data_IF_187373356609
#
_entry.id   IF_187373356609
#
_cell.length_a   1.000
_cell.length_b   1.000
_cell.length_c   1.000
_cell.angle_alpha   90.00
_cell.angle_beta   90.00
_cell.angle_gamma   90.00
#
_symmetry.space_group_name_H-M   'P 1'
#
loop_
_entity.id
_entity.type
_entity.pdbx_description
1 polymer ?
#
# COMPACT_ATOMS: atom_id res chain seq x y z
N UNK A 1 -22.60 -5.66 -35.00
CA UNK A 1 -23.34 -4.94 -33.82
C UNK A 1 -22.25 -4.25 -33.74
N UNK A 2 -22.33 -3.28 -33.01
CA UNK A 2 -20.85 -2.28 -33.84
C UNK A 2 -20.41 -2.31 -32.28
N UNK A 3 -19.05 -2.00 -32.53
CA UNK A 3 -17.80 -1.65 -31.73
C UNK A 3 -18.15 -1.32 -30.38
N UNK A 4 -18.08 -1.77 -28.96
CA UNK A 4 -18.32 -1.80 -27.53
C UNK A 4 -18.58 -0.23 -27.80
N UNK A 5 -19.54 -0.09 -27.58
CA UNK A 5 -20.02 1.50 -26.80
C UNK A 5 -20.06 2.22 -25.34
N UNK A 6 -18.51 2.23 -25.18
CA UNK A 6 -18.09 2.75 -23.90
C UNK A 6 -18.58 3.21 -23.03
N UNK A 7 -19.68 4.57 -23.94
CA UNK A 7 -20.43 5.63 -23.33
C UNK A 7 -21.65 4.82 -23.40
N UNK A 8 -22.22 4.02 -23.89
CA UNK A 8 -23.24 3.01 -23.89
C UNK A 8 -23.40 2.29 -22.40
N UNK A 9 -22.41 1.86 -22.07
CA UNK A 9 -21.78 1.11 -20.43
C UNK A 9 -22.20 2.05 -19.70
N UNK A 10 -21.45 3.13 -19.60
CA UNK A 10 -21.50 4.36 -18.80
C UNK A 10 -22.74 4.86 -18.27
N UNK A 11 -23.61 4.96 -19.34
CA UNK A 11 -25.16 5.48 -19.10
C UNK A 11 -25.52 4.48 -18.40
N UNK A 12 -25.87 3.26 -19.11
CA UNK A 12 -26.59 2.35 -18.20
C UNK A 12 -26.43 1.83 -16.73
N UNK A 13 -24.94 1.99 -16.60
CA UNK A 13 -24.31 1.74 -15.34
C UNK A 13 -24.81 3.15 -14.03
N UNK A 14 -24.81 4.14 -14.48
CA UNK A 14 -25.44 5.67 -14.17
C UNK A 14 -26.51 5.30 -13.94
N UNK A 15 -27.21 5.33 -14.81
CA UNK A 15 -29.07 4.99 -14.74
C UNK A 15 -29.45 4.04 -14.05
N UNK A 16 -28.59 2.83 -13.75
CA UNK A 16 -28.79 1.39 -12.51
C UNK A 16 -28.45 2.14 -11.53
N UNK A 17 -27.28 3.06 -11.16
CA UNK A 17 -26.83 3.68 -9.80
C UNK A 17 -27.88 4.30 -9.06
N UNK A 18 -28.57 5.09 -9.85
CA UNK A 18 -29.57 6.10 -9.81
C UNK A 18 -31.08 5.88 -8.96
N UNK A 19 -31.08 4.51 -9.21
CA UNK A 19 -31.90 3.67 -8.92
C UNK A 19 -32.07 3.30 -7.56
N UNK A 20 -30.57 3.18 -6.99
CA UNK A 20 -30.49 2.74 -5.50
C UNK A 20 -30.68 4.13 -4.52
N UNK A 21 -30.64 3.78 -3.36
CA UNK A 21 -30.18 5.31 -2.13
C UNK A 21 -28.79 5.32 -2.12
N UNK A 22 -28.40 6.72 -2.05
CA UNK A 22 -27.08 7.26 -1.59
C UNK A 22 -26.19 6.30 -1.00
N UNK A 23 -26.52 5.32 0.29
CA UNK A 23 -25.72 4.53 0.98
C UNK A 23 -25.72 3.19 0.01
N UNK A 24 -26.75 2.95 -0.62
CA UNK A 24 -25.81 1.88 -1.48
C UNK A 24 -25.21 1.89 -2.70
N UNK A 25 -25.02 3.70 -3.23
CA UNK A 25 -24.44 3.75 -4.19
C UNK A 25 -22.81 4.44 -3.64
N UNK A 26 -22.61 3.95 -2.59
CA UNK A 26 -21.39 4.47 -1.71
C UNK A 26 -20.94 2.95 -1.28
N UNK A 27 -21.83 2.15 -1.05
CA UNK A 27 -21.58 0.67 -1.24
C UNK A 27 -20.73 0.08 -2.41
N UNK A 28 -21.42 0.41 -3.42
CA UNK A 28 -21.39 0.10 -4.68
C UNK A 28 -19.68 0.38 -5.16
N UNK A 29 -19.80 1.61 -4.53
CA UNK A 29 -18.54 2.78 -4.93
C UNK A 29 -17.64 2.17 -4.40
N UNK A 30 -17.62 1.41 -3.02
CA UNK A 30 -16.48 0.34 -2.26
C UNK A 30 -16.44 -0.63 -2.82
N UNK A 31 -17.40 -1.49 -3.18
CA UNK A 31 -16.83 -2.80 -3.84
C UNK A 31 -16.30 -2.62 -5.59
N UNK A 32 -16.71 -1.66 -6.02
CA UNK A 32 -15.81 -1.37 -7.52
C UNK A 32 -14.05 -0.74 -7.11
N UNK A 33 -13.88 0.08 -6.19
CA UNK A 33 -12.64 0.68 -5.89
C UNK A 33 -12.07 -1.04 -5.20
N UNK A 34 -12.38 -1.93 -4.57
CA UNK A 34 -12.12 -2.93 -3.96
C UNK A 34 -11.77 -4.19 -5.00
N UNK A 35 -12.60 -4.01 -5.85
CA UNK A 35 -12.40 -4.55 -7.30
C UNK A 35 -11.38 -4.36 -8.23
N UNK A 36 -10.72 -3.26 -8.35
CA UNK A 36 -10.22 -2.18 -8.89
C UNK A 36 -8.78 -2.30 -8.33
N UNK A 37 -8.55 -2.37 -7.20
CA UNK A 37 -7.26 -2.38 -7.17
C UNK A 37 -7.10 -3.64 -6.33
N UNK A 38 -7.59 -5.11 -6.36
CA UNK A 38 -7.37 -6.32 -6.74
C UNK A 38 -6.95 -7.06 -7.85
N UNK A 39 -6.87 -5.74 -8.84
CA UNK A 39 -6.67 -5.96 -10.53
C UNK A 39 -5.45 -5.50 -11.20
N UNK A 40 -4.50 -4.00 -9.39
CA UNK A 40 -3.49 -4.17 -9.81
C UNK A 40 -1.99 -5.27 -9.54
N UNK A 41 -1.73 -5.77 -10.35
CA UNK A 41 -0.54 -7.07 -10.72
C UNK A 41 -0.23 -6.74 -12.02
N UNK A 42 1.07 -7.71 -11.61
CA UNK A 42 1.65 -7.17 -13.53
C UNK A 42 1.43 -8.17 -14.31
N UNK A 43 0.61 -9.25 -14.39
CA UNK A 43 0.24 -9.77 -15.10
C UNK A 43 -1.08 -8.80 -16.04
N UNK A 44 -2.20 -8.36 -15.03
CA UNK A 44 -3.03 -7.75 -15.69
C UNK A 44 -2.22 -6.13 -15.85
N UNK A 45 -1.21 -5.43 -15.56
CA UNK A 45 -0.66 -4.67 -16.24
C UNK A 45 0.55 -4.79 -17.44
N UNK A 46 0.88 -6.21 -17.46
CA UNK A 46 1.55 -6.45 -19.11
C UNK A 46 0.39 -6.50 -19.61
N UNK A 47 -0.78 -7.42 -19.71
CA UNK A 47 -1.64 -7.36 -20.60
C UNK A 47 -2.43 -6.00 -21.15
N UNK A 48 -2.35 -5.12 -19.97
CA UNK A 48 -2.60 -3.29 -20.04
C UNK A 48 -1.85 -2.63 -21.32
N UNK A 49 -0.53 -3.52 -20.90
CA UNK A 49 0.47 -2.24 -21.89
C UNK A 49 0.50 -2.90 -23.15
N UNK A 50 0.27 -4.37 -23.65
CA UNK A 50 0.12 -5.33 -24.81
C UNK A 50 -0.97 -4.11 -25.71
N UNK A 51 -2.16 -4.46 -24.85
CA UNK A 51 -2.95 -3.62 -25.72
C UNK A 51 -2.97 -2.08 -25.81
N UNK A 52 -2.17 -1.64 -25.27
CA UNK A 52 -2.25 0.16 -25.70
C UNK A 52 -0.90 0.71 -25.89
N UNK A 53 -0.03 -0.54 -26.49
CA UNK A 53 1.62 0.04 -26.55
C UNK A 53 2.31 0.77 -25.19
N UNK A 54 1.91 1.11 -24.44
CA UNK A 54 2.29 1.47 -23.14
C UNK A 54 1.11 2.15 -22.10
N UNK A 55 1.54 1.84 -20.67
CA UNK A 55 0.68 2.64 -19.45
C UNK A 55 1.29 2.94 -19.01
N UNK A 56 1.03 4.14 -18.49
CA UNK A 56 1.12 5.15 -17.04
C UNK A 56 0.51 4.43 -15.87
N UNK A 57 0.65 4.82 -14.40
CA UNK A 57 -0.57 4.44 -13.68
C UNK A 57 -1.88 4.67 -13.36
N UNK A 58 -2.09 6.02 -14.29
CA UNK A 58 -3.48 6.94 -14.63
C UNK A 58 -3.76 6.04 -15.26
N UNK A 59 -3.12 5.71 -16.45
CA UNK A 59 -3.64 4.60 -17.57
C UNK A 59 -3.99 3.40 -17.45
N UNK A 60 -3.45 3.07 -16.46
CA UNK A 60 -3.86 1.08 -15.92
C UNK A 60 -5.18 1.80 -14.73
N UNK A 61 -5.25 2.63 -13.85
CA UNK A 61 -6.33 2.53 -13.26
C UNK A 61 -7.32 2.53 -14.06
N UNK A 62 -7.09 3.74 -15.21
CA UNK A 62 -8.61 3.30 -16.21
C UNK A 62 -8.66 2.41 -16.82
N UNK A 63 -7.40 1.52 -17.24
CA UNK A 63 -7.80 -0.26 -17.76
C UNK A 63 -8.17 -0.89 -16.73
N UNK A 64 -8.37 -0.85 -15.95
CA UNK A 64 -9.12 -1.55 -14.24
C UNK A 64 -10.70 -1.27 -14.52
N UNK A 65 -10.26 0.12 -14.56
CA UNK A 65 -12.03 0.64 -14.84
C UNK A 65 -12.77 -0.11 -15.60
N UNK A 66 -11.95 0.16 -17.06
CA UNK A 66 -12.49 -1.04 -18.13
C UNK A 66 -12.58 -2.06 -18.12
N UNK A 67 -11.72 -2.67 -17.60
CA UNK A 67 -11.90 -4.63 -17.23
C UNK A 67 -13.17 -4.82 -16.34
N UNK A 68 -13.31 -4.01 -15.14
CA UNK A 68 -14.48 -4.08 -14.37
C UNK A 68 -15.68 -4.02 -15.21
N UNK A 69 -15.79 -2.92 -16.20
CA UNK A 69 -16.75 -2.45 -16.57
C UNK A 69 -17.55 -3.64 -17.96
N UNK A 70 -16.38 -4.58 -17.95
CA UNK A 70 -17.15 -6.05 -19.02
C UNK A 70 -17.39 -6.94 -18.31
N UNK A 71 -17.60 -6.98 -16.78
CA UNK A 71 -18.64 -7.35 -15.94
C UNK A 71 -17.58 -8.02 -15.50
N UNK A 72 -18.45 -9.16 -14.35
CA UNK A 72 -17.83 -10.12 -13.23
C UNK A 72 -16.94 -11.36 -14.35
N UNK A 73 -17.43 -12.09 -15.14
CA UNK A 73 -17.22 -13.13 -15.98
C UNK A 73 -15.71 -12.98 -16.75
N UNK A 74 -15.59 -11.74 -17.24
CA UNK A 74 -14.41 -11.53 -18.01
C UNK A 74 -12.95 -10.59 -16.70
N UNK A 75 -13.47 -10.18 -15.54
CA UNK A 75 -13.07 -9.92 -14.83
C UNK A 75 -12.02 -10.32 -14.52
N UNK A 76 -12.96 -12.13 -13.57
CA UNK A 76 -12.35 -12.88 -13.15
C UNK A 76 -11.65 -13.88 -13.74
N UNK A 77 -12.30 -14.22 -15.52
CA UNK A 77 -11.08 -14.68 -16.18
C UNK A 77 -9.51 -13.83 -16.07
N UNK A 78 -10.08 -13.14 -16.25
CA UNK A 78 -8.58 -11.63 -16.69
C UNK A 78 -7.59 -11.90 -15.37
N UNK A 79 -8.10 -11.69 -14.23
CA UNK A 79 -7.49 -12.39 -12.82
C UNK A 79 -6.86 -13.25 -12.93
N UNK A 80 -7.25 -14.57 -13.26
CA UNK A 80 -6.63 -16.49 -12.67
C UNK A 80 -5.64 -16.14 -14.18
N UNK A 81 -6.27 -15.29 -15.48
CA UNK A 81 -5.53 -15.79 -16.55
C UNK A 81 -5.30 -14.55 -17.72
N UNK A 82 -4.22 -13.27 -17.44
CA UNK A 82 -4.61 -12.19 -18.08
C UNK A 82 -4.51 -12.22 -19.84
N UNK A 83 -3.91 -13.44 -20.34
CA UNK A 83 -3.93 -13.93 -21.51
C UNK A 83 -5.16 -14.26 -22.27
N UNK A 84 -6.38 -14.67 -21.26
CA UNK A 84 -7.82 -14.67 -22.07
C UNK A 84 -8.35 -13.55 -22.33
N UNK A 85 -7.60 -12.41 -21.93
CA UNK A 85 -8.03 -11.07 -23.07
C UNK A 85 -7.84 -11.38 -24.47
N UNK A 86 -7.29 -12.18 -25.19
CA UNK A 86 -6.82 -12.22 -26.38
C UNK A 86 -8.31 -12.92 -27.06
N UNK A 87 -9.10 -13.63 -26.88
CA UNK A 87 -10.17 -14.33 -27.02
C UNK A 87 -11.71 -13.15 -27.03
N UNK A 88 -11.02 -11.59 -26.59
CA UNK A 88 -12.09 -10.99 -26.46
C UNK A 88 -12.19 -10.04 -27.21
N UNK A 89 -13.78 -9.33 -27.59
CA UNK A 89 -13.61 -8.42 -28.52
C UNK A 89 -13.10 -6.94 -27.82
N UNK A 90 -11.75 -6.56 -28.19
CA UNK A 90 -11.49 -5.49 -27.30
C UNK A 90 -11.54 -3.76 -28.14
N UNK A 91 -12.46 -3.02 -27.45
CA UNK A 91 -12.24 -1.74 -28.30
C UNK A 91 -10.74 -0.80 -28.36
N UNK A 92 -11.24 -0.05 -29.47
CA UNK A 92 -9.80 0.37 -29.75
C UNK A 92 -9.33 1.18 -28.88
N UNK A 93 -9.90 1.77 -27.45
CA UNK A 93 -9.53 2.26 -26.08
C UNK A 93 -10.05 1.76 -25.06
N UNK A 94 -8.91 1.40 -24.36
CA UNK A 94 -9.10 0.28 -23.20
C UNK A 94 -9.11 0.86 -21.70
N UNK A 95 -8.97 2.35 -21.83
CA UNK A 95 -8.78 3.55 -20.93
C UNK A 95 -10.07 4.31 -21.08
N UNK A 96 -10.74 3.82 -19.54
CA UNK A 96 -11.98 4.35 -19.60
C UNK A 96 -12.15 4.90 -17.82
N UNK A 97 -11.56 6.02 -17.56
CA UNK A 97 -11.40 6.95 -16.97
C UNK A 97 -12.98 7.43 -16.47
N UNK A 98 -13.93 7.64 -17.36
CA UNK A 98 -15.02 8.32 -16.50
C UNK A 98 -15.99 7.09 -16.09
N UNK A 99 -15.90 5.38 -16.59
CA UNK A 99 -16.39 4.83 -15.49
C UNK A 99 -15.51 4.65 -14.00
N UNK A 100 -14.59 5.46 -13.83
CA UNK A 100 -13.83 5.22 -12.61
C UNK A 100 -15.02 6.11 -11.51
N UNK A 101 -15.55 7.49 -12.45
CA UNK A 101 -16.19 8.16 -11.34
C UNK A 101 -17.97 7.86 -11.59
N UNK A 102 -18.60 6.85 -12.30
CA UNK A 102 -19.43 6.60 -12.32
C UNK A 102 -20.62 6.63 -11.31
N UNK A 103 -20.29 6.24 -10.19
CA UNK A 103 -20.86 6.22 -8.91
C UNK A 103 -20.81 7.85 -8.59
N UNK A 104 -19.99 8.73 -8.73
CA UNK A 104 -19.93 9.81 -8.31
C UNK A 104 -21.26 10.61 -9.20
N UNK A 105 -20.80 10.31 -10.07
CA UNK A 105 -21.70 11.23 -11.31
C UNK A 105 -23.18 10.95 -10.66
N UNK A 106 -23.60 9.48 -10.18
CA UNK A 106 -24.71 8.79 -10.33
C UNK A 106 -25.43 9.40 -8.73
N UNK A 107 -24.20 9.51 -8.03
CA UNK A 107 -24.72 10.43 -6.59
C UNK A 107 -24.77 11.70 -6.57
N UNK A 108 -24.40 12.51 -7.29
CA UNK A 108 -24.45 13.83 -7.21
C UNK A 108 -26.16 14.15 -8.20
N UNK A 109 -26.65 13.49 -9.19
CA UNK A 109 -27.64 13.75 -9.52
C UNK A 109 -28.92 13.94 -8.00
N UNK A 110 -28.08 12.93 -7.08
CA UNK A 110 -29.62 12.83 -6.30
C UNK A 110 -28.97 13.38 -4.72
N UNK A 111 -27.96 13.95 -4.60
CA UNK A 111 -27.16 14.52 -3.00
C UNK A 111 -26.01 15.60 -3.57
N UNK A 112 -26.37 16.41 -3.28
CA UNK A 112 -25.30 17.87 -3.78
C UNK A 112 -24.04 17.74 -3.14
N UNK A 113 -23.59 16.63 -2.09
CA UNK A 113 -22.13 16.65 -1.43
C UNK A 113 -21.69 15.48 -2.36
N UNK A 114 -20.38 15.27 -2.06
CA UNK A 114 -19.92 13.80 -2.85
C UNK A 114 -20.14 12.75 -2.26
N UNK A 115 -19.49 11.91 -2.98
CA UNK A 115 -19.93 10.52 -2.51
C UNK A 115 -18.85 9.86 -1.53
N UNK A 116 -17.87 10.58 -1.09
CA UNK A 116 -16.65 9.64 -0.75
C UNK A 116 -17.21 9.96 0.72
N UNK A 117 -17.51 11.03 1.89
CA UNK A 117 -17.85 10.98 2.85
C UNK A 117 -19.16 9.78 3.52
N UNK A 118 -19.94 9.56 2.27
CA UNK A 118 -20.70 8.33 2.56
C UNK A 118 -19.94 6.81 2.34
N UNK A 119 -19.21 6.84 1.14
CA UNK A 119 -18.13 5.91 0.96
C UNK A 119 -17.67 5.62 2.43
N UNK A 120 -16.81 6.44 3.28
CA UNK A 120 -16.12 6.46 4.42
C UNK A 120 -16.83 6.22 5.61
N UNK A 121 -17.91 6.57 5.59
CA UNK A 121 -19.07 6.07 6.43
C UNK A 121 -19.28 4.64 6.52
N UNK A 122 -19.18 3.90 5.17
CA UNK A 122 -19.96 2.62 4.91
C UNK A 122 -18.74 1.74 4.15
N UNK A 123 -17.53 1.61 5.16
CA UNK A 123 -16.36 0.94 4.33
C UNK A 123 -16.83 -0.80 4.65
N UNK A 124 -16.49 -1.78 2.80
CA UNK A 124 -16.91 -3.06 3.16
C UNK A 124 -16.12 -3.41 4.41
N UNK A 125 -16.63 -4.19 5.12
CA UNK A 125 -16.69 -5.18 5.74
C UNK A 125 -15.61 -6.25 5.94
N UNK A 126 -14.41 -6.83 6.81
CA UNK A 126 -13.40 -7.64 7.11
C UNK A 126 -14.24 -8.77 6.29
N UNK A 127 -15.23 -9.77 6.21
CA UNK A 127 -15.95 -10.72 5.69
C UNK A 127 -15.98 -10.31 4.32
N UNK A 128 -16.78 -8.52 3.85
CA UNK A 128 -17.22 -9.00 2.69
C UNK A 128 -16.07 -8.81 1.35
N UNK A 129 -14.86 -8.14 1.73
CA UNK A 129 -13.50 -8.48 0.91
C UNK A 129 -12.58 -9.77 1.43
N UNK A 130 -13.24 -10.46 2.45
CA UNK A 130 -12.46 -11.82 2.23
C UNK A 130 -13.78 -12.71 1.38
N UNK A 131 -15.01 -12.96 1.21
CA UNK A 131 -15.41 -13.31 0.44
C UNK A 131 -15.12 -12.56 -0.93
N UNK A 132 -14.81 -11.61 -1.59
CA UNK A 132 -14.40 -11.19 -2.92
C UNK A 132 -12.88 -11.93 -3.27
N UNK A 133 -12.22 -11.85 -1.88
CA UNK A 133 -10.88 -12.54 -2.28
C UNK A 133 -11.24 -14.03 -2.93
N UNK A 134 -11.86 -14.91 -1.85
CA UNK A 134 -12.10 -16.00 -2.29
C UNK A 134 -12.63 -16.48 -3.48
N UNK A 135 -13.72 -15.65 -4.21
CA UNK A 135 -13.97 -15.68 -5.54
C UNK A 135 -12.65 -15.38 -6.74
N UNK A 136 -12.08 -14.91 -6.49
CA UNK A 136 -10.63 -14.75 -7.68
C UNK A 136 -9.78 -16.04 -7.56
N UNK A 137 -9.41 -16.60 -8.88
CA UNK A 137 -8.61 -16.96 -8.86
C UNK A 137 -7.40 -16.16 -8.96
N UNK A 138 -6.09 -16.36 -8.84
CA UNK A 138 -4.84 -15.25 -8.86
C UNK A 138 -4.41 -15.87 -9.93
N UNK A 139 -3.75 -14.93 -11.08
CA UNK A 139 -2.55 -15.09 -11.72
C UNK A 139 -1.24 -15.96 -10.98
N UNK A 140 -0.74 -16.64 -10.98
CA UNK A 140 0.42 -16.96 -10.11
C UNK A 140 1.78 -16.60 -10.46
N UNK A 141 1.65 -15.80 -11.76
CA UNK A 141 3.32 -15.37 -12.21
C UNK A 141 3.37 -13.91 -12.54
N UNK A 142 4.26 -13.28 -11.64
CA UNK A 142 4.93 -11.90 -11.83
C UNK A 142 5.15 -12.13 -13.20
N UNK A 143 4.60 -10.58 -14.10
CA UNK A 143 5.09 -10.25 -15.67
C UNK A 143 6.23 -9.39 -15.30
N UNK A 144 7.50 -9.21 -16.14
CA UNK A 144 7.94 -8.04 -16.63
C UNK A 144 8.10 -7.99 -18.49
N UNK A 145 8.45 -6.97 -18.59
CA UNK A 145 8.82 -6.82 -19.67
C UNK A 145 9.99 -8.03 -20.80
N UNK A 146 10.74 -8.04 -20.27
CA UNK A 146 11.17 -9.37 -21.04
C UNK A 146 10.56 -10.73 -21.60
N UNK A 147 10.20 -11.06 -20.55
CA UNK A 147 9.20 -12.54 -20.34
C UNK A 147 7.46 -12.27 -20.68
N UNK A 148 7.18 -11.05 -20.83
CA UNK A 148 5.76 -11.11 -21.60
C UNK A 148 5.12 -11.63 -22.40
N UNK A 149 6.22 -12.57 -23.07
CA UNK A 149 5.36 -13.22 -24.15
C UNK A 149 5.53 -14.51 -24.08
N UNK A 150 6.02 -15.11 -22.50
CA UNK A 150 6.01 -16.64 -22.27
C UNK A 150 4.89 -16.72 -21.53
N UNK A 151 4.06 -15.12 -20.63
CA UNK A 151 3.35 -15.39 -20.00
C UNK A 151 1.86 -14.74 -20.70
N UNK A 152 2.25 -14.55 -21.66
CA UNK A 152 0.94 -13.72 -22.07
C UNK A 152 0.86 -14.14 -23.69
N UNK A 153 1.19 -14.93 -24.76
CA UNK A 153 1.28 -15.76 -25.92
C UNK A 153 0.52 -15.19 -26.29
N UNK A 154 -0.75 -15.51 -26.27
CA UNK A 154 -1.93 -15.22 -27.25
C UNK A 154 -2.42 -13.80 -27.63
N UNK A 155 -2.18 -12.76 -26.57
CA UNK A 155 -2.23 -11.18 -26.71
C UNK A 155 -1.15 -10.82 -26.98
N UNK A 156 0.51 -11.30 -26.82
CA UNK A 156 1.31 -11.00 -27.61
C UNK A 156 1.31 -10.89 -29.38
N UNK A 157 0.94 -12.14 -29.60
CA UNK A 157 0.73 -12.59 -30.93
C UNK A 157 -0.29 -11.51 -31.92
N UNK A 158 -1.26 -11.50 -30.89
CA UNK A 158 -2.43 -10.81 -31.79
C UNK A 158 -2.28 -9.47 -31.59
N UNK A 159 -1.51 -8.79 -30.78
CA UNK A 159 -1.18 -7.36 -30.91
C UNK A 159 -0.04 -7.01 -30.83
N UNK A 160 0.93 -7.35 -30.74
CA UNK A 160 2.81 -7.11 -31.05
C UNK A 160 2.98 -7.59 -32.02
N UNK A 161 3.78 -6.91 -32.72
CA UNK A 161 4.59 -7.41 -34.20
C UNK A 161 5.57 -8.29 -33.62
N UNK A 162 6.23 -9.20 -34.23
CA UNK A 162 6.90 -9.99 -34.25
C UNK A 162 8.64 -9.61 -33.21
N UNK A 163 8.80 -8.47 -33.63
CA UNK A 163 10.42 -8.02 -33.85
C UNK A 163 10.07 -6.85 -32.81
N UNK A 164 9.25 -6.04 -32.02
CA UNK A 164 9.14 -4.90 -31.20
C UNK A 164 9.67 -5.63 -30.03
N UNK A 165 10.95 -4.78 -29.96
CA UNK A 165 11.38 -4.84 -28.31
C UNK A 165 10.44 -3.81 -27.61
N UNK A 166 9.47 -4.28 -26.72
CA UNK A 166 8.53 -4.06 -25.84
C UNK A 166 9.01 -4.24 -24.75
N UNK A 167 8.88 -2.60 -23.95
CA UNK A 167 9.81 -2.30 -22.48
C UNK A 167 8.53 -1.15 -21.95
N UNK A 168 8.73 -2.13 -20.69
CA UNK A 168 7.68 -1.39 -19.41
C UNK A 168 8.18 -1.76 -18.17
N UNK A 169 8.44 -1.17 -17.35
CA UNK A 169 8.02 -1.47 -15.99
C UNK A 169 7.20 -1.16 -14.89
N UNK A 170 6.47 -2.35 -14.42
CA UNK A 170 5.24 -2.44 -13.37
C UNK A 170 6.29 -1.93 -12.15
N UNK A 171 5.00 -0.86 -11.68
CA UNK A 171 5.54 -0.31 -10.20
C UNK A 171 4.54 0.01 -9.69
N UNK A 172 3.91 -1.30 -8.46
CA UNK A 172 2.87 -0.89 -8.00
C UNK A 172 2.30 0.17 -7.64
N UNK A 173 1.67 1.11 -7.90
CA UNK A 173 1.42 2.10 -7.61
C UNK A 173 1.17 2.31 -6.01
N UNK A 174 2.43 3.64 -5.75
CA UNK A 174 2.26 3.90 -4.15
C UNK A 174 1.31 4.62 -3.51
N UNK A 175 -0.05 4.82 -4.22
CA UNK A 175 -1.12 5.58 -3.82
C UNK A 175 -2.29 4.53 -3.60
N UNK A 176 -1.76 3.10 -3.50
CA UNK A 176 -2.07 2.08 -3.09
C UNK A 176 -1.57 1.53 -1.58
N UNK A 177 -1.73 2.02 -0.65
CA UNK A 177 -1.27 1.53 0.63
C UNK A 177 -2.56 0.39 0.85
N UNK A 178 -2.48 -0.80 0.44
CA UNK A 178 -2.64 -1.78 0.64
C UNK A 178 -1.99 -3.35 0.13
N UNK A 179 -1.05 -4.18 1.27
CA UNK A 179 -0.15 -4.84 0.53
C UNK A 179 0.78 -4.64 0.20
N UNK A 180 1.67 -3.56 0.26
CA UNK A 180 3.52 -3.93 0.75
C UNK A 180 2.79 -4.44 2.12
N UNK A 181 3.05 -5.43 2.52
CA UNK A 181 3.18 -6.33 4.14
C UNK A 181 3.23 -4.93 4.82
N UNK A 182 2.11 -4.80 5.84
CA UNK A 182 2.12 -3.57 6.54
C UNK A 182 3.50 -3.73 7.33
N UNK A 183 4.13 -5.19 7.80
CA UNK A 183 4.86 -5.52 8.32
C UNK A 183 6.32 -5.19 7.73
N UNK A 184 6.17 -5.38 6.41
CA UNK A 184 7.84 -4.71 5.67
C UNK A 184 7.82 -2.92 5.41
N UNK A 185 6.81 -2.55 5.69
CA UNK A 185 6.70 -1.26 5.76
C UNK A 185 7.58 -1.05 6.94
N UNK A 186 6.85 -1.70 7.98
CA UNK A 186 7.13 -1.56 9.52
C UNK A 186 8.44 -1.99 9.80
N UNK A 187 8.74 -3.11 9.20
CA UNK A 187 10.48 -3.17 9.01
C UNK A 187 11.24 -2.20 8.65
N UNK A 188 10.84 -1.72 7.42
CA UNK A 188 11.83 -0.74 6.17
C UNK A 188 11.58 0.50 7.24
N UNK A 189 10.29 0.80 8.29
CA UNK A 189 10.12 1.95 9.18
C UNK A 189 11.15 1.79 10.24
N UNK A 190 11.43 0.68 11.07
CA UNK A 190 12.71 0.46 12.04
C UNK A 190 13.59 0.20 11.31
N UNK A 191 14.04 -0.37 10.34
CA UNK A 191 15.12 -0.11 9.64
C UNK A 191 16.11 1.45 9.91
N UNK A 192 15.04 2.32 8.77
CA UNK A 192 15.44 3.71 8.95
C UNK A 192 15.58 4.66 10.30
N UNK A 193 14.86 3.91 11.12
CA UNK A 193 15.18 4.98 12.67
C UNK A 193 16.12 4.35 13.30
N UNK A 194 16.65 3.21 12.93
CA UNK A 194 17.86 2.56 13.30
C UNK A 194 19.07 3.03 12.75
N UNK A 195 18.92 3.54 11.48
CA UNK A 195 20.06 3.78 10.25
C UNK A 195 19.75 5.94 11.00
N UNK A 196 18.83 6.38 11.52
CA UNK A 196 19.01 7.85 11.68
C UNK A 196 19.01 7.82 12.51
N UNK A 197 19.13 6.97 13.74
CA UNK A 197 19.07 6.96 15.28
C UNK A 197 20.18 6.62 15.89
N UNK A 198 21.61 6.06 14.95
CA UNK A 198 22.50 5.60 15.11
C UNK A 198 22.35 4.01 16.35
N UNK A 199 21.57 3.30 15.34
CA UNK A 199 21.12 2.12 16.54
C UNK A 199 20.84 2.30 18.09
N UNK A 200 20.23 3.40 17.83
CA UNK A 200 19.78 3.78 19.63
C UNK A 200 18.27 3.22 19.47
N UNK A 201 17.52 2.53 19.11
CA UNK A 201 16.25 1.85 19.27
C UNK A 201 16.34 0.96 20.34
N UNK A 202 15.64 0.92 21.73
CA UNK A 202 15.63 -0.23 22.29
C UNK A 202 13.70 -1.07 22.52
N UNK A 203 13.60 -1.83 22.30
CA UNK A 203 12.65 -2.96 22.38
C UNK A 203 12.05 -2.95 23.68
N UNK A 204 10.71 -3.27 24.39
CA UNK A 204 10.59 -3.42 25.43
C UNK A 204 9.11 -4.36 25.48
N UNK A 205 8.78 -5.04 26.72
CA UNK A 205 7.35 -5.78 26.80
C UNK A 205 6.62 -4.37 27.46
N UNK A 206 6.31 -4.07 26.54
CA UNK A 206 4.66 -2.51 26.75
C UNK A 206 5.79 -1.65 26.07
N UNK A 207 6.24 -1.51 24.76
CA UNK A 207 6.52 -0.31 23.80
C UNK A 207 8.34 -0.34 23.51
N UNK A 208 8.69 0.46 22.84
CA UNK A 208 9.99 0.81 22.28
C UNK A 208 10.50 1.69 22.59
N UNK A 209 11.85 2.76 23.08
CA UNK A 209 11.84 3.75 22.77
C UNK A 209 13.15 4.18 22.44
N UNK A 210 13.19 5.25 21.49
CA UNK A 210 14.36 5.42 20.59
C UNK A 210 15.11 6.76 21.92
N UNK A 211 16.33 6.71 22.41
CA UNK A 211 17.45 7.13 23.32
C UNK A 211 17.98 8.01 22.50
N UNK A 212 18.10 9.48 22.42
CA UNK A 212 18.99 10.32 21.98
C UNK A 212 20.16 9.77 23.36
N UNK A 213 21.54 10.19 22.57
CA UNK A 213 22.47 9.93 23.84
C UNK A 213 22.21 10.74 24.85
N UNK A 214 22.54 10.03 26.42
CA UNK A 214 23.07 10.47 27.36
C UNK A 214 23.92 11.36 28.21
N UNK A 215 23.46 12.58 27.78
CA UNK A 215 24.06 13.66 28.52
C UNK A 215 23.19 15.41 28.71
N UNK A 216 22.05 15.29 27.82
CA UNK A 216 21.51 16.40 28.66
C UNK A 216 20.26 16.02 29.49
N UNK A 217 19.59 17.29 29.99
CA UNK A 217 18.58 17.49 31.15
C UNK A 217 17.07 17.27 30.00
N UNK A 218 17.37 17.76 28.73
CA UNK A 218 16.37 17.86 28.04
C UNK A 218 16.55 16.73 26.53
N UNK A 219 15.87 15.65 26.14
CA UNK A 219 15.75 15.21 25.28
C UNK A 219 14.53 14.13 24.28
N UNK A 220 14.31 14.01 23.33
CA UNK A 220 13.20 13.76 22.28
C UNK A 220 13.05 12.43 22.08
N UNK A 221 12.13 11.65 22.85
CA UNK A 221 11.55 10.05 22.62
C UNK A 221 10.77 9.77 22.06
N UNK A 222 11.18 8.70 21.13
CA UNK A 222 10.05 8.36 19.96
C UNK A 222 9.87 7.31 20.57
N UNK A 223 8.62 7.11 20.85
CA UNK A 223 7.72 5.91 21.31
C UNK A 223 6.82 5.12 20.11
N UNK A 224 6.92 3.99 20.50
CA UNK A 224 6.72 2.81 19.36
C UNK A 224 5.44 2.04 20.33
N UNK A 225 3.68 3.03 20.26
CA UNK A 225 2.85 2.66 21.43
C UNK A 225 1.79 1.02 20.47
N UNK A 226 1.58 0.18 21.24
CA UNK A 226 0.88 -1.08 20.63
C UNK A 226 -0.43 -0.73 21.35
N UNK A 227 -1.57 -0.59 20.86
CA UNK A 227 -2.92 -0.43 20.97
C UNK A 227 -3.08 -2.22 20.43
N UNK A 228 -4.38 -3.09 21.13
CA UNK A 228 -4.62 -4.19 20.92
C UNK A 228 -6.57 -3.82 20.40
N UNK A 229 -6.72 -3.94 19.42
CA UNK A 229 -7.90 -3.75 18.81
C UNK A 229 -8.56 -4.92 18.72
N UNK A 230 -9.41 -5.15 20.20
CA UNK A 230 -9.78 -6.48 20.22
C UNK A 230 -11.38 -6.56 19.18
N UNK A 231 -11.61 -6.03 18.85
CA UNK A 231 -12.98 -6.23 17.73
C UNK A 231 -12.46 -6.48 16.54
N UNK A 232 -11.33 -5.91 16.18
CA UNK A 232 -10.78 -5.81 14.85
C UNK A 232 -10.15 -7.73 15.14
N UNK A 233 -9.17 -7.67 15.86
CA UNK A 233 -8.04 -8.88 16.32
C UNK A 233 -7.00 -8.39 15.50
N UNK A 234 -6.96 -7.16 15.58
CA UNK A 234 -5.05 -6.46 15.28
C UNK A 234 -4.63 -5.93 15.82
N UNK A 235 -3.48 -5.58 16.06
CA UNK A 235 -2.52 -4.71 16.52
C UNK A 235 -2.07 -3.82 15.84
N UNK A 236 -2.19 -2.36 16.49
CA UNK A 236 -2.46 -0.80 15.66
C UNK A 236 -1.03 -0.52 16.52
N UNK A 237 0.01 0.08 15.52
CA UNK A 237 1.20 0.49 16.47
C UNK A 237 1.46 1.73 15.51
N UNK A 238 1.58 2.74 16.83
CA UNK A 238 1.79 4.34 16.70
C UNK A 238 3.16 4.43 17.04
N UNK A 239 3.41 5.87 16.30
CA UNK A 239 5.00 6.64 16.73
C UNK A 239 4.55 7.49 17.64
N UNK A 240 4.92 8.10 18.51
CA UNK A 240 4.52 9.19 19.40
C UNK A 240 6.10 9.76 19.47
N UNK A 241 6.17 11.29 19.51
CA UNK A 241 7.58 11.93 20.38
C UNK A 241 7.12 12.90 21.17
N UNK A 242 7.99 12.23 22.39
CA UNK A 242 7.59 13.11 23.76
C UNK A 242 8.93 13.88 24.31
N UNK A 243 8.92 14.72 24.74
CA UNK A 243 9.81 15.69 25.33
C UNK A 243 9.89 15.32 26.41
N UNK A 244 11.54 15.22 26.98
CA UNK A 244 11.52 14.85 28.18
C UNK A 244 12.37 15.85 28.60
N UNK A 245 12.24 15.76 30.19
CA UNK A 245 13.09 17.07 30.64
C UNK A 245 12.92 16.35 32.27
N UNK A 246 15.00 16.01 32.53
CA UNK A 246 14.78 14.88 33.66
C UNK A 246 16.36 16.06 34.59
N UNK A 247 16.01 17.23 34.09
CA UNK A 247 16.79 18.50 35.13
C UNK A 247 15.96 19.53 35.54
N UNK A 248 16.12 19.93 36.67
CA UNK A 248 15.45 20.89 36.90
C UNK A 248 16.02 22.63 36.84
N UNK A 249 16.85 22.38 35.83
CA UNK A 249 17.40 23.68 35.68
C UNK A 249 16.97 24.19 34.24
N UNK A 250 17.04 25.56 33.80
CA UNK A 250 16.76 25.87 32.38
C UNK A 250 17.88 25.45 31.61
N UNK A 251 17.78 25.32 30.22
CA UNK A 251 18.20 24.88 29.26
C UNK A 251 19.19 26.35 28.57
N UNK A 252 20.57 25.73 28.27
CA UNK A 252 21.24 27.02 27.85
C UNK A 252 21.35 27.22 26.03
N UNK A 253 21.90 27.78 25.95
CA UNK A 253 21.98 27.82 24.03
C UNK A 253 22.55 26.47 23.29
N UNK A 254 23.19 25.88 23.90
CA UNK A 254 24.06 24.68 23.22
C UNK A 254 23.06 23.73 23.50
N UNK A 255 22.66 23.18 24.42
CA UNK A 255 21.10 22.33 24.93
C UNK A 255 20.10 23.05 23.65
N UNK A 256 19.89 23.95 23.91
CA UNK A 256 18.41 24.62 22.81
C UNK A 256 18.63 23.79 21.39
N UNK A 257 20.30 24.85 20.66
CA UNK A 257 20.58 23.99 19.22
C UNK A 257 20.53 22.38 19.32
N UNK A 258 20.85 21.78 20.50
CA UNK A 258 21.21 20.39 19.96
C UNK A 258 19.37 20.01 20.04
N UNK A 259 18.52 20.23 21.11
CA UNK A 259 17.51 19.90 21.35
C UNK A 259 16.79 20.18 19.33
N UNK A 260 16.93 21.47 18.95
CA UNK A 260 16.37 21.78 17.84
C UNK A 260 16.48 20.80 16.73
N UNK A 261 18.17 20.32 16.32
CA UNK A 261 18.82 19.49 15.99
C UNK A 261 18.13 17.94 15.68
N UNK A 262 17.75 17.66 17.24
CA UNK A 262 16.88 16.35 17.32
C UNK A 262 14.90 16.47 16.83
N UNK A 263 14.77 17.45 17.21
CA UNK A 263 13.58 17.77 16.52
C UNK A 263 13.47 18.18 14.90
N UNK A 264 14.19 18.24 14.24
CA UNK A 264 14.81 18.15 13.03
C UNK A 264 14.74 16.79 12.42
N UNK A 265 15.63 16.30 13.34
CA UNK A 265 15.37 14.69 12.94
C UNK A 265 14.11 14.14 13.48
N UNK A 266 13.81 13.87 14.22
CA UNK A 266 12.28 13.17 14.41
C UNK A 266 11.51 13.91 13.98
N UNK A 267 10.95 14.57 12.87
CA UNK A 267 10.60 15.57 12.68
C UNK A 267 10.68 14.81 10.71
N UNK A 268 12.04 15.27 10.33
CA UNK A 268 12.19 13.97 9.31
C UNK A 268 12.11 12.44 9.12
N UNK A 269 12.49 11.89 10.31
CA UNK A 269 11.68 10.42 10.52
C UNK A 269 10.09 10.38 10.64
N UNK A 270 9.55 11.06 11.33
CA UNK A 270 8.41 10.80 11.46
C UNK A 270 7.61 11.14 9.64
N UNK A 271 8.05 11.97 9.00
CA UNK A 271 7.40 12.33 7.71
C UNK A 271 8.21 11.20 6.91
N UNK A 272 9.21 10.96 6.69
CA UNK A 272 10.17 9.75 5.96
C UNK A 272 8.98 8.39 6.36
N UNK A 273 8.41 8.08 7.59
CA UNK A 273 7.46 7.00 7.91
C UNK A 273 6.52 6.87 7.34
N UNK A 274 6.03 7.84 6.48
CA UNK A 274 4.59 8.03 5.87
C UNK A 274 3.41 7.75 6.43
N UNK A 275 3.19 7.08 7.18
CA UNK A 275 2.04 6.67 8.08
C UNK A 275 2.75 6.17 9.88
N UNK A 276 1.90 7.37 10.04
CA UNK A 276 2.18 7.20 11.65
C UNK A 276 1.65 5.63 12.58
N UNK A 277 0.67 5.07 11.55
CA UNK A 277 -0.04 4.24 12.06
C UNK A 277 -0.14 3.09 11.55
N UNK A 278 0.56 1.64 12.13
CA UNK A 278 0.64 0.42 11.27
C UNK A 278 -0.79 -0.84 12.00
N UNK A 279 -1.16 -1.48 11.33
CA UNK A 279 -2.37 -2.43 11.36
C UNK A 279 -1.96 -3.49 11.66
N UNK A 280 -1.33 -4.26 12.34
CA UNK A 280 -0.96 -5.76 12.37
C UNK A 280 -1.75 -6.72 12.56
N UNK A 281 -1.90 -8.02 11.90
CA UNK A 281 -2.45 -9.44 12.41
C UNK A 281 -1.31 -10.07 13.25
N UNK A 282 -1.83 -10.92 14.25
CA UNK A 282 -1.36 -11.62 15.14
C UNK A 282 -0.04 -12.15 14.50
N UNK A 283 -0.24 -12.81 13.48
CA UNK A 283 0.99 -13.58 13.00
C UNK A 283 1.85 -12.90 12.74
N UNK A 284 1.36 -11.67 11.75
CA UNK A 284 2.18 -10.00 11.72
C UNK A 284 2.97 -9.80 12.71
N UNK A 285 2.22 -9.43 13.46
CA UNK A 285 2.83 -8.93 14.86
C UNK A 285 3.97 -9.87 15.67
N UNK A 286 4.09 -11.12 15.70
CA UNK A 286 4.90 -12.34 16.34
C UNK A 286 5.81 -12.38 15.36
N UNK A 287 5.80 -12.19 13.51
CA UNK A 287 7.18 -11.69 12.51
C UNK A 287 7.76 -10.45 12.77
N UNK A 288 6.62 -9.05 13.18
CA UNK A 288 7.89 -8.49 13.63
C UNK A 288 8.29 -8.75 15.02
N UNK A 289 8.33 -8.92 16.03
CA UNK A 289 8.57 -9.39 16.88
C UNK A 289 9.75 -10.05 17.05
N UNK A 290 9.89 -10.94 16.09
CA UNK A 290 10.73 -11.78 15.89
C UNK A 290 12.55 -11.22 15.48
N UNK A 291 11.40 -10.01 13.95
CA UNK A 291 13.07 -9.60 13.64
C UNK A 291 13.76 -8.38 14.50
N UNK A 292 12.84 -8.22 15.46
CA UNK A 292 13.80 -6.84 16.45
C UNK A 292 14.45 -7.24 17.23
N UNK A 293 14.11 -8.60 17.85
CA UNK A 293 14.93 -9.34 18.34
C UNK A 293 16.00 -9.97 17.64
N UNK A 294 16.07 -10.37 16.29
CA UNK A 294 17.09 -10.86 15.48
C UNK A 294 17.83 -9.20 15.68
N UNK A 295 17.52 -8.47 14.98
CA UNK A 295 18.03 -6.98 15.10
C UNK A 295 19.18 -6.30 16.04
N UNK A 296 18.50 -7.07 17.80
CA UNK A 296 19.00 -6.82 18.91
C UNK A 296 20.27 -7.31 19.24
N UNK A 297 19.68 -8.95 18.61
CA UNK A 297 21.02 -9.71 18.93
C UNK A 297 22.14 -9.56 18.00
N UNK A 298 22.18 -9.02 16.36
CA UNK A 298 23.08 -8.99 15.85
C UNK A 298 24.10 -7.99 16.18
N UNK A 299 23.40 -6.80 16.98
CA UNK A 299 23.95 -6.05 17.93
C UNK A 299 24.88 -6.22 18.86
N UNK A 300 24.31 -7.03 19.62
CA UNK A 300 24.94 -7.48 21.10
C UNK A 300 26.83 -8.23 20.78
N UNK A 301 26.32 -9.10 19.20
CA UNK A 301 27.31 -9.76 18.78
C UNK A 301 28.48 -8.63 17.96
N UNK A 302 27.92 -7.60 18.01
CA UNK A 302 29.25 -6.68 17.42
C UNK A 302 29.21 -5.66 18.01
N UNK A 303 28.78 -5.01 19.07
CA UNK A 303 29.42 -4.44 20.28
C UNK A 303 30.41 -5.43 20.94
N UNK A 304 30.20 -6.57 21.04
CA UNK A 304 31.44 -7.75 21.84
C UNK A 304 32.36 -8.10 20.66
N UNK A 305 32.31 -7.61 19.69
CA UNK A 305 33.49 -7.72 18.88
C UNK A 305 34.40 -6.82 18.56
N UNK A 306 33.84 -5.69 18.59
CA UNK A 306 34.90 -4.11 18.39
C UNK A 306 34.93 -3.65 20.09
N UNK A 307 34.84 -4.49 20.83
CA UNK A 307 35.66 -4.41 22.42
C UNK A 307 36.91 -4.94 22.19
N UNK A 308 37.67 -3.66 22.93
CA UNK A 308 39.54 -4.36 21.85
C UNK A 308 40.05 -5.28 22.99
N UNK A 309 40.56 -6.58 22.59
CA UNK A 309 41.39 -7.04 23.62
C UNK A 309 42.67 -6.59 24.28
N UNK A 310 41.97 -5.95 25.32
CA UNK A 310 42.70 -5.13 26.34
C UNK A 310 43.46 -6.32 27.08
N UNK A 311 44.78 -6.76 26.81
CA UNK A 311 46.08 -7.21 27.15
C UNK A 311 45.75 -8.20 28.29
N UNK A 312 45.90 -9.28 28.48
CA UNK A 312 46.49 -10.13 29.13
C UNK A 312 47.90 -9.44 29.56
N UNK A 313 48.37 -8.79 30.28
CA UNK A 313 49.51 -9.24 31.03
C UNK A 313 49.66 -9.08 33.08
N UNK A 314 49.74 -9.94 33.37
CA UNK A 314 50.08 -10.07 34.92
C UNK A 314 49.53 -9.37 35.45
#
# INVERSE_FOLDING_TARGET
MNCLDLEGVLRATQEKLQAYSPQEIAVWANFFRHYRDLADTSGVFAASCVLNDYMSDDGFLDFRAWLISRGKAVYLAARKDPDSLAGREIPKRTRFESYGYVAYDAYREICEDDVYAEMDANPLTKAQKADIRAEIEYFPHEVDAPHVRNHLPNLCAKHLEPQVFFDFSYRKNPLEIFYTDELEKLKSAARLIESMTGSRFKSYSGGSFIYPESSSDAYLAINMRRETDFKANLYRIHFDVNIQTTGSRPMDSTELMRLQQEVGVAHALLTALEMQTYSLTPEEMQSFDDFIREQEELRETQEQSDTPITGQTF
#
